data_IF_408957869577
#
_entry.id   IF_408957869577
#
_cell.length_a   1.000
_cell.length_b   1.000
_cell.length_c   1.000
_cell.angle_alpha   90.00
_cell.angle_beta   90.00
_cell.angle_gamma   90.00
#
_symmetry.space_group_name_H-M   'P 1'
#
loop_
_entity.id
_entity.type
_entity.pdbx_description
1 polymer ?
2 non-polymer ?
3 non-polymer ?
4 non-polymer ?
5 water ?
#
# COMPACT_ATOMS: atom_id res chain seq x y z
N UNK A 4 26.93 19.90 17.72
CA UNK A 4 26.40 18.69 17.08
C UNK A 4 26.89 18.58 15.64
N UNK A 5 26.16 19.20 14.72
CA UNK A 5 26.48 19.14 13.31
C UNK A 5 25.64 18.17 12.51
N UNK A 6 24.80 17.37 13.17
CA UNK A 6 23.92 16.43 12.50
C UNK A 6 22.50 16.61 13.02
N UNK A 7 21.53 16.34 12.16
CA UNK A 7 20.12 16.48 12.51
C UNK A 7 19.73 15.27 13.34
N UNK A 8 19.75 15.43 14.66
CA UNK A 8 19.40 14.35 15.59
C UNK A 8 18.08 14.68 16.26
N UNK A 9 17.15 13.73 16.21
CA UNK A 9 15.85 13.85 16.87
C UNK A 9 15.66 12.62 17.75
N UNK A 10 15.31 12.84 19.01
CA UNK A 10 15.21 11.74 19.95
C UNK A 10 16.54 11.03 20.08
N UNK A 11 16.53 9.71 19.85
CA UNK A 11 17.72 8.89 19.87
C UNK A 11 18.27 8.61 18.47
N UNK A 12 17.75 9.27 17.45
CA UNK A 12 18.07 8.95 16.07
C UNK A 12 18.78 10.11 15.39
N UNK A 13 19.81 9.78 14.63
CA UNK A 13 20.50 10.74 13.77
C UNK A 13 19.96 10.55 12.36
N UNK A 14 19.45 11.63 11.77
CA UNK A 14 18.90 11.57 10.43
C UNK A 14 20.00 11.62 9.39
N UNK A 15 19.74 11.01 8.24
CA UNK A 15 20.74 10.96 7.19
C UNK A 15 20.19 11.19 5.80
N UNK A 16 20.26 10.17 4.95
CA UNK A 16 19.83 10.29 3.57
C UNK A 16 18.33 10.56 3.48
N UNK A 17 17.94 11.28 2.43
CA UNK A 17 16.53 11.58 2.19
C UNK A 17 15.93 10.43 1.37
N UNK A 18 14.94 9.75 1.96
CA UNK A 18 14.25 8.68 1.25
C UNK A 18 13.19 9.20 0.31
N UNK A 19 12.72 10.43 0.50
CA UNK A 19 11.71 11.01 -0.36
C UNK A 19 11.20 12.33 0.17
N UNK A 20 10.68 13.18 -0.71
CA UNK A 20 10.12 14.47 -0.32
C UNK A 20 8.62 14.42 -0.59
N UNK A 21 7.82 14.64 0.45
CA UNK A 21 6.38 14.55 0.31
C UNK A 21 5.60 15.81 0.69
N UNK A 22 4.38 15.62 1.19
CA UNK A 22 3.48 16.72 1.48
C UNK A 22 4.01 17.61 2.59
N UNK A 23 4.02 17.09 3.82
CA UNK A 23 4.36 17.88 5.00
C UNK A 23 5.86 17.93 5.27
N UNK A 24 6.68 17.33 4.43
CA UNK A 24 8.12 17.37 4.61
C UNK A 24 8.78 16.12 4.06
N UNK A 25 10.09 16.08 4.20
CA UNK A 25 10.89 14.97 3.68
C UNK A 25 10.83 13.77 4.63
N UNK A 26 11.10 12.60 4.05
CA UNK A 26 11.28 11.37 4.82
C UNK A 26 12.76 11.00 4.75
N UNK A 27 13.39 10.90 5.91
CA UNK A 27 14.83 10.64 6.00
C UNK A 27 15.08 9.36 6.79
N UNK A 28 16.10 8.62 6.37
CA UNK A 28 16.52 7.44 7.13
C UNK A 28 17.13 7.89 8.45
N UNK A 29 16.68 7.27 9.53
CA UNK A 29 17.20 7.54 10.85
C UNK A 29 18.00 6.34 11.35
N UNK A 30 18.96 6.61 12.23
CA UNK A 30 19.81 5.58 12.80
C UNK A 30 19.90 5.79 14.30
N UNK A 31 19.53 4.78 15.07
CA UNK A 31 19.61 4.87 16.53
C UNK A 31 21.07 5.01 16.95
N UNK A 32 21.37 6.09 17.68
CA UNK A 32 22.75 6.36 18.08
C UNK A 32 23.30 5.26 18.98
N UNK A 33 22.43 4.58 19.74
CA UNK A 33 22.85 3.57 20.69
C UNK A 33 22.82 2.15 20.11
N UNK A 34 21.74 1.79 19.41
CA UNK A 34 21.58 0.44 18.90
C UNK A 34 21.96 0.30 17.43
N UNK A 35 21.97 1.40 16.67
CA UNK A 35 22.27 1.34 15.25
C UNK A 35 21.11 0.87 14.39
N UNK A 36 19.93 0.66 14.96
CA UNK A 36 18.78 0.18 14.22
C UNK A 36 18.31 1.25 13.24
N UNK A 37 18.26 0.89 11.96
CA UNK A 37 17.79 1.81 10.93
C UNK A 37 16.29 2.06 11.09
N UNK A 38 15.87 3.25 10.67
CA UNK A 38 14.49 3.71 10.85
C UNK A 38 14.19 4.75 9.79
N UNK A 39 12.91 4.94 9.50
CA UNK A 39 12.46 5.94 8.53
C UNK A 39 11.62 6.99 9.25
N UNK A 40 12.08 8.23 9.23
CA UNK A 40 11.48 9.32 9.97
C UNK A 40 10.73 10.23 9.00
N UNK A 41 9.41 10.31 9.15
CA UNK A 41 8.60 11.27 8.43
C UNK A 41 8.62 12.60 9.18
N UNK A 42 9.00 13.67 8.50
CA UNK A 42 9.06 15.00 9.09
C UNK A 42 7.84 15.77 8.64
N UNK A 43 6.99 16.16 9.60
CA UNK A 43 5.75 16.87 9.33
C UNK A 43 5.90 18.32 9.77
N UNK A 44 6.04 19.23 8.81
CA UNK A 44 6.14 20.65 9.13
C UNK A 44 4.80 21.14 9.65
N UNK A 45 4.80 21.70 10.86
CA UNK A 45 3.54 22.09 11.50
C UNK A 45 2.91 23.31 10.85
N UNK A 46 3.72 24.18 10.25
CA UNK A 46 3.16 25.33 9.54
C UNK A 46 2.43 24.88 8.27
N UNK A 47 2.95 23.87 7.59
CA UNK A 47 2.23 23.29 6.46
C UNK A 47 0.94 22.64 6.91
N UNK A 48 0.97 21.95 8.06
CA UNK A 48 -0.23 21.30 8.58
C UNK A 48 -1.32 22.33 8.88
N UNK A 49 -0.93 23.46 9.48
CA UNK A 49 -1.90 24.48 9.83
C UNK A 49 -2.40 25.26 8.62
N UNK A 50 -1.63 25.28 7.53
CA UNK A 50 -2.08 25.97 6.33
C UNK A 50 -3.21 25.21 5.63
N UNK A 51 -3.24 23.89 5.79
CA UNK A 51 -4.31 23.07 5.22
C UNK A 51 -5.45 22.83 6.20
N UNK A 52 -5.33 23.32 7.44
CA UNK A 52 -6.37 23.18 8.46
C UNK A 52 -6.70 21.71 8.72
N UNK A 53 -5.65 20.87 8.79
CA UNK A 53 -5.83 19.45 9.06
C UNK A 53 -5.11 19.10 10.36
N UNK A 54 -4.98 20.09 11.25
CA UNK A 54 -4.28 19.88 12.51
C UNK A 54 -5.02 18.84 13.35
N UNK A 55 -6.32 19.06 13.56
CA UNK A 55 -7.10 18.10 14.32
C UNK A 55 -7.24 16.76 13.64
N UNK A 56 -7.12 16.73 12.31
CA UNK A 56 -7.23 15.48 11.58
C UNK A 56 -5.92 14.68 11.61
N UNK A 57 -4.79 15.37 11.46
CA UNK A 57 -3.49 14.69 11.48
C UNK A 57 -3.21 14.12 12.86
N UNK A 58 -3.52 14.88 13.92
CA UNK A 58 -3.31 14.39 15.27
C UNK A 58 -4.18 13.19 15.60
N UNK A 59 -5.30 12.99 14.90
CA UNK A 59 -6.12 11.81 15.09
C UNK A 59 -5.76 10.68 14.13
N UNK A 60 -5.16 10.98 12.98
CA UNK A 60 -4.56 9.93 12.17
C UNK A 60 -3.32 9.37 12.84
N UNK A 61 -2.52 10.22 13.48
CA UNK A 61 -1.34 9.76 14.19
C UNK A 61 -1.74 8.95 15.42
N UNK A 62 -2.67 9.48 16.22
CA UNK A 62 -3.09 8.77 17.43
C UNK A 62 -3.80 7.46 17.09
N UNK A 63 -4.41 7.37 15.91
CA UNK A 63 -5.02 6.13 15.49
C UNK A 63 -3.99 5.15 14.93
N UNK A 64 -3.08 5.64 14.09
CA UNK A 64 -2.00 4.81 13.57
C UNK A 64 -1.08 4.30 14.67
N UNK A 65 -1.00 5.03 15.79
CA UNK A 65 -0.18 4.59 16.92
C UNK A 65 -0.71 3.31 17.56
N UNK A 66 -2.01 3.04 17.43
CA UNK A 66 -2.62 1.83 17.97
C UNK A 66 -2.77 0.74 16.92
N UNK A 67 -1.93 0.76 15.88
CA UNK A 67 -1.96 -0.26 14.83
C UNK A 67 -0.96 -1.35 15.15
N UNK A 68 -1.39 -2.60 15.04
CA UNK A 68 -0.55 -3.77 15.34
C UNK A 68 -0.76 -4.79 14.23
N UNK A 69 0.01 -4.66 13.15
CA UNK A 69 -0.09 -5.57 12.01
C UNK A 69 1.30 -5.80 11.44
N UNK A 70 1.70 -7.06 11.22
CA UNK A 70 3.06 -7.33 10.73
C UNK A 70 3.31 -6.84 9.31
N UNK A 71 2.26 -6.51 8.55
CA UNK A 71 2.41 -6.11 7.15
C UNK A 71 1.96 -4.69 6.89
N UNK A 72 1.77 -3.90 7.94
CA UNK A 72 1.57 -2.45 7.83
C UNK A 72 2.78 -1.78 8.45
N UNK A 73 3.30 -0.75 7.78
CA UNK A 73 4.47 -0.02 8.27
C UNK A 73 4.17 0.50 9.66
N UNK A 74 5.02 0.12 10.62
CA UNK A 74 4.75 0.42 12.02
C UNK A 74 5.24 1.81 12.39
N UNK A 75 4.48 2.48 13.25
CA UNK A 75 4.88 3.77 13.83
C UNK A 75 5.44 3.52 15.22
N UNK A 76 6.72 3.84 15.41
CA UNK A 76 7.37 3.56 16.68
C UNK A 76 7.07 4.64 17.72
N UNK A 77 7.24 5.91 17.35
CA UNK A 77 6.98 7.01 18.27
C UNK A 77 6.86 8.29 17.46
N UNK A 78 6.32 9.32 18.11
CA UNK A 78 6.18 10.64 17.52
C UNK A 78 6.89 11.64 18.43
N UNK A 79 7.86 12.37 17.87
CA UNK A 79 8.64 13.35 18.59
C UNK A 79 8.19 14.73 18.15
N UNK A 80 7.82 15.57 19.12
CA UNK A 80 7.20 16.87 18.86
C UNK A 80 8.17 17.99 19.22
N UNK A 81 8.59 18.73 18.22
CA UNK A 81 9.25 20.01 18.38
C UNK A 81 8.26 21.13 18.09
N UNK A 82 8.57 22.37 18.48
CA UNK A 82 7.65 23.47 18.17
C UNK A 82 7.36 23.63 16.68
N UNK A 83 8.22 23.13 15.81
CA UNK A 83 8.09 23.36 14.37
C UNK A 83 7.76 22.13 13.55
N UNK A 84 8.02 20.93 14.06
CA UNK A 84 7.89 19.73 13.25
C UNK A 84 7.37 18.56 14.09
N UNK A 85 6.69 17.64 13.43
CA UNK A 85 6.37 16.33 13.98
C UNK A 85 7.30 15.30 13.35
N UNK A 86 7.92 14.47 14.17
CA UNK A 86 8.85 13.45 13.72
C UNK A 86 8.25 12.08 13.99
N UNK A 87 7.65 11.49 12.96
CA UNK A 87 7.07 10.15 13.05
C UNK A 87 8.17 9.13 12.77
N UNK A 88 8.61 8.44 13.82
CA UNK A 88 9.65 7.43 13.71
C UNK A 88 8.97 6.13 13.29
N UNK A 89 9.22 5.69 12.06
CA UNK A 89 8.50 4.58 11.47
C UNK A 89 9.48 3.50 11.01
N UNK A 90 8.92 2.31 10.76
CA UNK A 90 9.72 1.17 10.33
C UNK A 90 10.38 1.44 8.99
N UNK A 91 11.63 1.03 8.86
CA UNK A 91 12.38 1.13 7.61
C UNK A 91 12.41 -0.24 6.94
N UNK A 92 12.06 -0.28 5.65
CA UNK A 92 12.06 -1.51 4.87
C UNK A 92 12.86 -1.27 3.59
N UNK A 93 13.80 -2.17 3.31
CA UNK A 93 14.78 -1.97 2.26
C UNK A 93 14.53 -2.79 1.00
N UNK A 94 13.43 -3.55 0.94
CA UNK A 94 13.16 -4.37 -0.23
C UNK A 94 12.67 -3.62 -1.45
N UNK A 95 12.29 -2.35 -1.30
CA UNK A 95 11.79 -1.58 -2.42
C UNK A 95 10.32 -1.86 -2.70
N UNK A 96 9.81 -1.18 -3.72
CA UNK A 96 8.42 -1.33 -4.09
C UNK A 96 8.15 -2.73 -4.66
N UNK A 97 6.96 -3.25 -4.36
CA UNK A 97 6.59 -4.58 -4.85
C UNK A 97 6.52 -4.61 -6.37
N UNK A 98 5.93 -3.59 -6.98
CA UNK A 98 5.76 -3.59 -8.43
C UNK A 98 7.07 -3.34 -9.17
N UNK A 99 8.05 -2.71 -8.52
CA UNK A 99 9.38 -2.62 -9.11
C UNK A 99 10.04 -4.00 -9.19
N UNK A 100 9.79 -4.84 -8.16
CA UNK A 100 10.29 -6.21 -8.21
C UNK A 100 9.62 -7.00 -9.33
N UNK A 101 8.30 -6.86 -9.47
CA UNK A 101 7.58 -7.61 -10.49
C UNK A 101 8.02 -7.17 -11.88
N UNK A 102 8.10 -5.86 -12.11
CA UNK A 102 8.46 -5.35 -13.41
C UNK A 102 9.90 -5.69 -13.81
N UNK A 103 10.72 -6.13 -12.87
CA UNK A 103 12.10 -6.52 -13.14
C UNK A 103 12.33 -8.02 -13.11
N UNK A 104 11.55 -8.76 -12.32
CA UNK A 104 11.70 -10.22 -12.27
C UNK A 104 10.63 -10.96 -13.05
N UNK A 105 9.45 -10.37 -13.24
CA UNK A 105 8.36 -11.06 -13.89
C UNK A 105 7.43 -11.67 -12.86
N UNK A 106 6.67 -12.66 -13.31
CA UNK A 106 5.75 -13.35 -12.41
C UNK A 106 6.53 -14.14 -11.36
N UNK A 107 5.97 -14.21 -10.16
CA UNK A 107 6.51 -15.02 -9.10
C UNK A 107 5.81 -16.37 -9.11
N UNK A 108 6.34 -17.32 -8.34
CA UNK A 108 5.72 -18.63 -8.24
C UNK A 108 4.37 -18.52 -7.54
N UNK A 109 3.49 -19.48 -7.80
CA UNK A 109 2.11 -19.39 -7.34
C UNK A 109 2.03 -19.36 -5.82
N UNK A 110 2.90 -20.09 -5.13
CA UNK A 110 2.90 -20.08 -3.67
C UNK A 110 3.41 -18.75 -3.14
N UNK A 111 4.40 -18.15 -3.81
CA UNK A 111 4.88 -16.83 -3.38
C UNK A 111 3.84 -15.75 -3.66
N UNK A 112 3.11 -15.88 -4.78
CA UNK A 112 2.04 -14.93 -5.05
C UNK A 112 0.91 -15.06 -4.03
N UNK A 113 0.59 -16.30 -3.63
CA UNK A 113 -0.46 -16.50 -2.64
C UNK A 113 -0.04 -15.94 -1.29
N UNK A 114 1.20 -16.21 -0.88
CA UNK A 114 1.69 -15.71 0.41
C UNK A 114 1.66 -14.19 0.45
N UNK A 115 2.08 -13.53 -0.65
CA UNK A 115 2.10 -12.08 -0.66
C UNK A 115 0.70 -11.49 -0.72
N UNK A 116 -0.19 -12.12 -1.49
CA UNK A 116 -1.56 -11.60 -1.59
C UNK A 116 -2.30 -11.74 -0.27
N UNK A 117 -2.05 -12.83 0.46
CA UNK A 117 -2.67 -12.99 1.77
C UNK A 117 -2.18 -11.93 2.75
N UNK A 118 -0.90 -11.58 2.68
CA UNK A 118 -0.39 -10.51 3.54
C UNK A 118 -1.02 -9.16 3.17
N UNK A 119 -1.09 -8.87 1.88
CA UNK A 119 -1.64 -7.59 1.42
C UNK A 119 -3.13 -7.50 1.76
N UNK A 120 -3.88 -8.58 1.52
CA UNK A 120 -5.31 -8.55 1.80
C UNK A 120 -5.58 -8.41 3.29
N UNK A 121 -4.72 -8.96 4.13
CA UNK A 121 -4.90 -8.83 5.58
C UNK A 121 -4.63 -7.41 6.04
N UNK A 122 -3.59 -6.77 5.50
CA UNK A 122 -3.29 -5.40 5.87
C UNK A 122 -4.40 -4.45 5.43
N UNK A 123 -4.94 -4.65 4.21
CA UNK A 123 -6.01 -3.79 3.71
C UNK A 123 -7.25 -3.93 4.59
N UNK A 124 -7.60 -5.16 4.96
CA UNK A 124 -8.75 -5.38 5.83
C UNK A 124 -8.55 -4.72 7.18
N UNK A 125 -7.32 -4.76 7.72
CA UNK A 125 -7.05 -4.15 9.01
C UNK A 125 -7.22 -2.63 8.95
N UNK A 126 -6.80 -2.01 7.85
CA UNK A 126 -6.94 -0.56 7.73
C UNK A 126 -8.40 -0.15 7.61
N UNK A 127 -9.17 -0.86 6.78
CA UNK A 127 -10.58 -0.56 6.62
C UNK A 127 -11.34 -0.71 7.93
N UNK A 128 -10.90 -1.63 8.79
CA UNK A 128 -11.59 -1.86 10.05
C UNK A 128 -11.18 -0.88 11.14
N UNK A 129 -9.92 -0.44 11.15
CA UNK A 129 -9.35 0.25 12.30
C UNK A 129 -9.04 1.72 12.05
N UNK A 130 -9.50 2.30 10.94
CA UNK A 130 -9.17 3.70 10.68
C UNK A 130 -10.22 4.31 9.77
N UNK A 131 -10.30 5.64 9.81
CA UNK A 131 -11.07 6.40 8.83
C UNK A 131 -10.19 6.62 7.61
N UNK A 132 -10.59 6.05 6.48
CA UNK A 132 -9.76 6.03 5.28
C UNK A 132 -9.78 7.40 4.63
N UNK A 133 -8.62 8.06 4.60
CA UNK A 133 -8.44 9.28 3.82
C UNK A 133 -7.74 9.03 2.49
N UNK A 134 -7.04 7.91 2.34
CA UNK A 134 -6.46 7.49 1.08
C UNK A 134 -7.05 6.14 0.67
N UNK A 135 -6.85 5.80 -0.59
CA UNK A 135 -7.08 4.46 -1.08
C UNK A 135 -5.74 3.75 -1.25
N UNK A 136 -5.80 2.42 -1.26
CA UNK A 136 -4.59 1.64 -1.44
C UNK A 136 -3.91 2.01 -2.76
N UNK A 137 -2.66 2.47 -2.66
CA UNK A 137 -1.86 2.74 -3.84
C UNK A 137 -0.91 1.57 -4.05
N UNK A 138 -1.07 0.77 -5.10
CA UNK A 138 -0.17 -0.39 -5.28
C UNK A 138 1.29 -0.02 -5.38
N UNK A 139 1.61 1.24 -5.69
CA UNK A 139 2.99 1.71 -5.64
C UNK A 139 3.49 1.88 -4.21
N UNK A 140 2.58 2.09 -3.25
CA UNK A 140 2.95 2.19 -1.85
C UNK A 140 3.13 0.85 -1.16
N UNK A 141 2.96 -0.26 -1.88
CA UNK A 141 3.18 -1.58 -1.31
C UNK A 141 4.67 -1.87 -1.40
N UNK A 142 5.33 -1.93 -0.25
CA UNK A 142 6.77 -2.14 -0.19
C UNK A 142 7.09 -3.57 0.23
N UNK A 143 8.37 -3.91 0.12
CA UNK A 143 8.88 -5.18 0.58
C UNK A 143 9.99 -4.94 1.60
N UNK A 144 10.22 -5.92 2.46
CA UNK A 144 11.33 -5.87 3.38
C UNK A 144 12.44 -6.78 2.87
N UNK A 145 13.44 -7.04 3.71
CA UNK A 145 14.52 -7.94 3.33
C UNK A 145 14.11 -9.40 3.36
N UNK A 146 13.00 -9.73 4.03
CA UNK A 146 12.48 -11.09 4.09
C UNK A 146 11.35 -11.33 3.09
N UNK A 147 11.21 -10.46 2.09
CA UNK A 147 10.21 -10.61 1.04
C UNK A 147 8.78 -10.60 1.60
N UNK A 148 8.55 -9.84 2.67
CA UNK A 148 7.22 -9.65 3.22
C UNK A 148 6.63 -8.33 2.75
N UNK A 149 5.32 -8.32 2.59
CA UNK A 149 4.63 -7.12 2.14
C UNK A 149 4.51 -6.11 3.27
N UNK A 150 4.77 -4.84 2.95
CA UNK A 150 4.72 -3.75 3.92
C UNK A 150 3.94 -2.60 3.30
N UNK A 151 2.84 -2.22 3.95
CA UNK A 151 1.88 -1.26 3.40
C UNK A 151 1.86 -0.03 4.28
N UNK A 152 1.91 1.15 3.64
CA UNK A 152 1.67 2.40 4.34
C UNK A 152 0.18 2.61 4.54
N UNK A 153 -0.21 3.04 5.73
CA UNK A 153 -1.63 3.18 6.05
C UNK A 153 -2.27 4.26 5.18
N UNK A 154 -3.61 4.20 5.09
CA UNK A 154 -4.39 5.03 4.19
C UNK A 154 -4.69 6.40 4.76
N UNK A 155 -3.84 6.95 5.63
CA UNK A 155 -4.01 8.31 6.10
C UNK A 155 -3.37 9.33 5.19
N UNK A 156 -3.85 10.57 5.26
CA UNK A 156 -3.33 11.63 4.41
C UNK A 156 -1.91 12.07 4.76
N UNK A 157 -1.28 11.40 5.74
CA UNK A 157 0.13 11.65 6.02
C UNK A 157 1.04 10.85 5.11
N UNK A 158 0.56 9.70 4.63
CA UNK A 158 1.36 8.78 3.80
C UNK A 158 1.24 9.08 2.32
N UNK A 159 1.20 10.36 1.94
CA UNK A 159 1.18 10.73 0.53
C UNK A 159 2.59 10.74 -0.07
N UNK A 160 3.44 9.81 0.36
CA UNK A 160 4.83 9.77 -0.06
C UNK A 160 5.05 8.71 -1.13
N UNK A 161 5.89 9.03 -2.11
CA UNK A 161 6.23 8.11 -3.19
C UNK A 161 7.41 8.65 -3.99
N UNK A 162 8.35 9.31 -3.31
CA UNK A 162 9.50 9.94 -3.94
C UNK A 162 10.77 9.14 -3.65
N UNK A 163 11.89 9.64 -4.15
CA UNK A 163 13.18 8.99 -3.95
C UNK A 163 13.85 8.57 -5.23
N UNK A 169 8.08 0.35 -11.79
CA UNK A 169 6.70 -0.06 -12.06
C UNK A 169 6.41 -0.01 -13.56
N UNK A 170 5.24 -0.52 -13.93
CA UNK A 170 4.88 -0.70 -15.34
C UNK A 170 3.68 0.16 -15.72
N UNK A 171 3.46 1.25 -15.01
CA UNK A 171 2.32 2.11 -15.25
C UNK A 171 1.91 2.83 -13.99
N UNK A 172 1.00 3.80 -14.16
CA UNK A 172 0.59 4.60 -13.02
C UNK A 172 -0.93 4.74 -12.93
N UNK A 173 -1.63 5.14 -14.00
CA UNK A 173 -3.11 5.09 -13.95
C UNK A 173 -3.66 3.68 -14.06
N UNK A 174 -2.80 2.68 -14.25
CA UNK A 174 -3.23 1.30 -14.37
C UNK A 174 -3.94 0.79 -13.12
N UNK A 175 -3.68 1.40 -11.97
CA UNK A 175 -4.26 0.96 -10.71
C UNK A 175 -5.48 1.78 -10.31
N UNK A 176 -6.11 2.45 -11.27
CA UNK A 176 -7.27 3.29 -11.01
C UNK A 176 -8.54 2.51 -11.28
N UNK A 177 -9.36 2.33 -10.24
CA UNK A 177 -10.62 1.61 -10.39
C UNK A 177 -11.57 2.38 -11.30
N UNK A 178 -12.51 1.69 -11.94
CA UNK A 178 -13.43 2.38 -12.88
C UNK A 178 -14.21 3.52 -12.24
N UNK A 179 -14.76 3.30 -11.04
CA UNK A 179 -15.51 4.37 -10.38
C UNK A 179 -14.60 5.54 -10.00
N UNK A 180 -13.30 5.28 -9.80
CA UNK A 180 -12.36 6.37 -9.58
C UNK A 180 -12.11 7.14 -10.86
N UNK A 181 -11.98 6.43 -11.98
CA UNK A 181 -11.74 7.08 -13.27
C UNK A 181 -12.93 7.93 -13.67
N UNK A 182 -14.15 7.45 -13.41
CA UNK A 182 -15.36 8.16 -13.78
C UNK A 182 -15.66 9.34 -12.86
N UNK A 183 -14.83 9.60 -11.86
CA UNK A 183 -15.04 10.74 -10.99
C UNK A 183 -16.24 10.63 -10.09
N UNK A 184 -16.60 9.42 -9.69
CA UNK A 184 -17.75 9.23 -8.81
C UNK A 184 -17.49 9.89 -7.46
N UNK A 185 -18.42 10.77 -7.05
CA UNK A 185 -18.20 11.56 -5.85
C UNK A 185 -18.15 10.73 -4.58
N UNK A 186 -18.61 9.48 -4.63
CA UNK A 186 -18.51 8.56 -3.50
C UNK A 186 -17.72 7.33 -3.91
N UNK A 187 -16.90 6.83 -2.98
CA UNK A 187 -16.17 5.59 -3.18
C UNK A 187 -15.91 4.97 -1.82
N UNK A 188 -16.08 3.65 -1.73
CA UNK A 188 -15.93 2.94 -0.48
C UNK A 188 -14.73 2.01 -0.47
N UNK A 189 -14.87 0.89 0.23
CA UNK A 189 -13.76 -0.08 0.31
C UNK A 189 -13.57 -0.92 -0.94
N UNK A 190 -14.54 -0.94 -1.85
CA UNK A 190 -14.42 -1.76 -3.05
C UNK A 190 -13.31 -1.26 -3.98
N UNK A 191 -12.92 0.01 -3.86
CA UNK A 191 -11.82 0.51 -4.67
C UNK A 191 -10.53 -0.25 -4.35
N UNK A 192 -10.31 -0.56 -3.08
CA UNK A 192 -9.11 -1.30 -2.70
C UNK A 192 -9.16 -2.75 -3.17
N UNK A 193 -10.37 -3.31 -3.32
CA UNK A 193 -10.48 -4.67 -3.86
C UNK A 193 -9.99 -4.70 -5.30
N UNK A 194 -10.34 -3.67 -6.08
CA UNK A 194 -9.86 -3.59 -7.45
C UNK A 194 -8.34 -3.53 -7.49
N UNK A 195 -7.75 -2.66 -6.68
CA UNK A 195 -6.29 -2.53 -6.66
C UNK A 195 -5.62 -3.84 -6.28
N UNK A 196 -6.20 -4.56 -5.31
CA UNK A 196 -5.66 -5.87 -4.94
C UNK A 196 -5.82 -6.87 -6.07
N UNK A 197 -6.87 -6.74 -6.89
CA UNK A 197 -6.99 -7.58 -8.07
C UNK A 197 -5.90 -7.28 -9.08
N UNK A 198 -5.57 -6.00 -9.25
CA UNK A 198 -4.45 -5.61 -10.10
C UNK A 198 -3.15 -6.19 -9.55
N UNK A 199 -2.98 -6.13 -8.22
CA UNK A 199 -1.77 -6.66 -7.59
C UNK A 199 -1.68 -8.17 -7.79
N UNK A 200 -2.79 -8.87 -7.55
CA UNK A 200 -2.79 -10.32 -7.72
C UNK A 200 -2.46 -10.70 -9.16
N UNK A 201 -3.01 -9.97 -10.13
CA UNK A 201 -2.75 -10.27 -11.54
C UNK A 201 -1.27 -10.12 -11.85
N UNK A 202 -0.64 -9.03 -11.40
CA UNK A 202 0.76 -8.81 -11.68
C UNK A 202 1.65 -9.84 -10.99
N UNK A 203 1.26 -10.30 -9.80
CA UNK A 203 2.03 -11.34 -9.12
C UNK A 203 2.03 -12.64 -9.89
N UNK A 204 0.92 -12.95 -10.57
CA UNK A 204 0.77 -14.23 -11.27
C UNK A 204 1.17 -14.16 -12.74
N UNK A 205 1.14 -12.97 -13.35
CA UNK A 205 1.39 -12.84 -14.77
C UNK A 205 2.63 -12.02 -15.12
N UNK A 206 3.15 -11.21 -14.20
CA UNK A 206 4.30 -10.39 -14.49
C UNK A 206 4.01 -9.07 -15.16
N UNK A 207 2.75 -8.80 -15.51
CA UNK A 207 2.35 -7.52 -16.10
C UNK A 207 1.02 -7.10 -15.49
N UNK A 208 0.60 -5.91 -15.86
CA UNK A 208 -0.65 -5.31 -15.42
C UNK A 208 -1.80 -5.74 -16.34
N UNK A 209 -3.00 -5.91 -15.80
CA UNK A 209 -4.10 -6.46 -16.61
C UNK A 209 -4.63 -5.51 -17.68
N UNK A 210 -4.47 -4.19 -17.52
CA UNK A 210 -5.06 -3.22 -18.44
C UNK A 210 -4.01 -2.30 -19.06
N UNK A 211 -2.76 -2.76 -19.15
CA UNK A 211 -1.68 -1.88 -19.58
C UNK A 211 -1.87 -1.43 -21.03
N UNK A 212 -1.55 -0.16 -21.27
CA UNK A 212 -1.62 0.42 -22.62
C UNK A 212 -0.81 1.71 -22.61
N UNK A 213 0.07 1.86 -23.60
CA UNK A 213 0.91 3.05 -23.67
C UNK A 213 0.09 4.31 -23.91
N UNK A 214 -0.99 4.21 -24.67
CA UNK A 214 -1.87 5.35 -24.88
C UNK A 214 -2.82 5.47 -23.69
N UNK A 215 -2.71 6.58 -22.96
CA UNK A 215 -3.48 6.73 -21.72
C UNK A 215 -4.99 6.73 -21.96
N UNK A 216 -5.53 7.45 -22.95
CA UNK A 216 -6.98 7.39 -23.16
C UNK A 216 -7.52 5.98 -23.39
N UNK A 217 -6.81 5.17 -24.19
CA UNK A 217 -7.25 3.79 -24.40
C UNK A 217 -7.03 2.92 -23.17
N UNK A 218 -6.07 3.28 -22.31
CA UNK A 218 -5.92 2.59 -21.04
C UNK A 218 -7.16 2.74 -20.18
N UNK A 219 -7.70 3.97 -20.10
CA UNK A 219 -8.96 4.18 -19.39
C UNK A 219 -10.10 3.42 -20.03
N UNK A 220 -10.08 3.28 -21.35
CA UNK A 220 -11.17 2.57 -22.04
C UNK A 220 -11.16 1.09 -21.70
N UNK A 221 -9.98 0.47 -21.62
CA UNK A 221 -9.89 -0.94 -21.26
C UNK A 221 -10.33 -1.19 -19.82
N UNK A 222 -10.05 -0.24 -18.92
CA UNK A 222 -10.46 -0.40 -17.53
C UNK A 222 -11.98 -0.33 -17.41
N UNK A 223 -12.60 0.61 -18.12
CA UNK A 223 -14.06 0.69 -18.11
C UNK A 223 -14.69 -0.54 -18.74
N UNK A 224 -14.05 -1.11 -19.77
CA UNK A 224 -14.59 -2.30 -20.39
C UNK A 224 -14.43 -3.54 -19.53
N UNK A 225 -13.41 -3.56 -18.67
CA UNK A 225 -13.22 -4.67 -17.75
C UNK A 225 -12.76 -5.96 -18.39
N UNK A 226 -12.42 -5.95 -19.67
CA UNK A 226 -11.90 -7.14 -20.34
C UNK A 226 -10.40 -7.19 -20.12
N UNK A 227 -9.91 -8.29 -19.58
CA UNK A 227 -8.48 -8.51 -19.40
C UNK A 227 -8.14 -9.93 -19.80
N UNK A 228 -6.90 -10.13 -20.21
CA UNK A 228 -6.45 -11.42 -20.73
C UNK A 228 -6.15 -12.37 -19.57
N UNK A 229 -6.86 -13.49 -19.52
CA UNK A 229 -6.59 -14.55 -18.56
C UNK A 229 -5.71 -15.58 -19.27
N UNK A 230 -4.43 -15.68 -18.93
CA UNK A 230 -3.57 -16.67 -19.58
C UNK A 230 -4.01 -18.09 -19.24
N UNK A 231 -3.76 -19.00 -20.19
CA UNK A 231 -4.18 -20.38 -19.99
C UNK A 231 -3.36 -21.08 -18.91
N UNK A 232 -2.11 -20.68 -18.72
CA UNK A 232 -1.30 -21.26 -17.66
C UNK A 232 -1.81 -20.90 -16.27
N UNK A 233 -2.68 -19.91 -16.16
CA UNK A 233 -3.18 -19.48 -14.86
C UNK A 233 -4.09 -20.54 -14.27
N UNK A 234 -4.04 -20.66 -12.95
CA UNK A 234 -4.90 -21.59 -12.24
C UNK A 234 -6.38 -21.22 -12.46
N UNK A 235 -7.19 -22.24 -12.76
CA UNK A 235 -8.59 -21.98 -13.08
C UNK A 235 -9.35 -21.41 -11.88
N UNK A 236 -8.95 -21.78 -10.67
CA UNK A 236 -9.61 -21.25 -9.48
C UNK A 236 -9.25 -19.79 -9.25
N UNK A 237 -7.97 -19.45 -9.37
CA UNK A 237 -7.55 -18.06 -9.18
C UNK A 237 -8.06 -17.19 -10.33
N UNK A 238 -8.38 -17.78 -11.49
CA UNK A 238 -8.98 -17.01 -12.57
C UNK A 238 -10.36 -16.49 -12.16
N UNK A 239 -11.15 -17.33 -11.50
CA UNK A 239 -12.46 -16.89 -11.02
C UNK A 239 -12.30 -15.79 -9.96
N UNK A 240 -11.30 -15.92 -9.10
CA UNK A 240 -11.05 -14.88 -8.11
C UNK A 240 -10.72 -13.55 -8.78
N UNK A 241 -9.87 -13.58 -9.80
CA UNK A 241 -9.49 -12.35 -10.49
C UNK A 241 -10.69 -11.71 -11.19
N UNK A 242 -11.53 -12.53 -11.83
CA UNK A 242 -12.72 -11.98 -12.49
C UNK A 242 -13.66 -11.35 -11.47
N UNK A 243 -13.74 -11.92 -10.28
CA UNK A 243 -14.63 -11.39 -9.26
C UNK A 243 -14.06 -10.11 -8.64
N UNK A 244 -12.73 -10.01 -8.53
CA UNK A 244 -12.12 -8.83 -7.94
C UNK A 244 -12.03 -7.67 -8.91
N UNK A 245 -11.93 -7.96 -10.21
CA UNK A 245 -11.80 -6.92 -11.23
C UNK A 245 -13.13 -6.61 -11.92
N UNK A 246 -14.24 -6.74 -11.19
CA UNK A 246 -15.54 -6.36 -11.72
C UNK A 246 -15.63 -4.84 -11.85
N UNK A 247 -16.10 -4.36 -13.00
CA UNK A 247 -16.23 -2.93 -13.22
C UNK A 247 -17.27 -2.34 -12.27
N UNK A 248 -18.40 -3.02 -12.11
CA UNK A 248 -19.45 -2.56 -11.22
C UNK A 248 -19.11 -2.92 -9.79
N UNK A 249 -18.87 -1.94 -8.92
CA UNK A 249 -18.50 -2.25 -7.53
C UNK A 249 -19.58 -3.00 -6.76
N UNK A 250 -20.85 -2.89 -7.17
CA UNK A 250 -21.90 -3.66 -6.51
C UNK A 250 -21.74 -5.15 -6.75
N UNK A 251 -21.18 -5.54 -7.90
CA UNK A 251 -20.94 -6.94 -8.21
C UNK A 251 -19.50 -7.35 -7.93
N UNK A 252 -18.67 -6.45 -7.41
CA UNK A 252 -17.28 -6.75 -7.14
C UNK A 252 -17.14 -7.57 -5.85
N UNK A 253 -16.13 -8.43 -5.82
CA UNK A 253 -15.89 -9.27 -4.66
C UNK A 253 -15.59 -8.42 -3.44
N UNK A 254 -15.98 -8.93 -2.27
CA UNK A 254 -15.67 -8.29 -0.99
C UNK A 254 -14.56 -9.06 -0.30
N UNK A 255 -14.09 -8.50 0.82
CA UNK A 255 -13.02 -9.15 1.57
C UNK A 255 -13.47 -10.51 2.08
N UNK A 256 -14.72 -10.62 2.51
CA UNK A 256 -15.22 -11.93 2.96
C UNK A 256 -15.31 -12.91 1.79
N UNK A 257 -15.61 -12.42 0.58
CA UNK A 257 -15.61 -13.31 -0.58
C UNK A 257 -14.20 -13.82 -0.87
N UNK A 258 -13.22 -12.92 -0.83
CA UNK A 258 -11.84 -13.33 -1.07
C UNK A 258 -11.36 -14.28 0.02
N UNK A 259 -11.74 -14.01 1.27
CA UNK A 259 -11.33 -14.87 2.37
C UNK A 259 -11.95 -16.27 2.29
N UNK A 260 -13.09 -16.41 1.61
CA UNK A 260 -13.74 -17.70 1.47
C UNK A 260 -13.28 -18.48 0.23
N UNK A 261 -12.56 -17.83 -0.67
CA UNK A 261 -12.17 -18.47 -1.92
C UNK A 261 -11.16 -19.58 -1.67
N UNK A 262 -11.33 -20.69 -2.40
CA UNK A 262 -10.51 -21.88 -2.15
C UNK A 262 -9.03 -21.60 -2.39
N UNK A 263 -8.72 -20.78 -3.39
CA UNK A 263 -7.32 -20.46 -3.67
C UNK A 263 -6.71 -19.63 -2.55
N UNK A 264 -7.47 -18.69 -1.99
CA UNK A 264 -6.95 -17.84 -0.93
C UNK A 264 -6.77 -18.61 0.38
N UNK A 265 -7.64 -19.58 0.65
CA UNK A 265 -7.59 -20.29 1.92
C UNK A 265 -6.43 -21.28 2.01
N UNK A 266 -5.82 -21.63 0.88
CA UNK A 266 -4.77 -22.64 0.88
C UNK A 266 -3.52 -22.11 1.56
N UNK A 267 -3.01 -22.87 2.53
CA UNK A 267 -1.78 -22.52 3.26
C UNK A 267 -1.87 -21.12 3.87
N UNK A 268 -3.06 -20.75 4.30
CA UNK A 268 -3.28 -19.44 4.90
C UNK A 268 -2.74 -19.43 6.32
N UNK A 269 -1.78 -18.57 6.64
CA UNK A 269 -1.27 -18.53 8.02
C UNK A 269 -2.34 -18.04 8.99
N UNK A 270 -2.18 -18.45 10.25
CA UNK A 270 -3.19 -18.19 11.27
C UNK A 270 -3.18 -16.74 11.73
N UNK A 271 -2.02 -16.07 11.71
CA UNK A 271 -1.91 -14.73 12.28
C UNK A 271 -2.51 -13.65 11.38
N UNK A 272 -2.70 -13.93 10.09
CA UNK A 272 -3.13 -12.89 9.16
C UNK A 272 -4.54 -12.41 9.47
N UNK A 273 -5.49 -13.33 9.59
CA UNK A 273 -6.89 -13.01 9.89
C UNK A 273 -7.28 -13.72 11.19
N UNK A 274 -6.95 -13.12 12.34
CA UNK A 274 -7.42 -13.69 13.61
C UNK A 274 -8.93 -13.60 13.80
N UNK A 275 -9.62 -12.82 12.97
CA UNK A 275 -11.07 -12.69 13.06
C UNK A 275 -11.76 -13.97 12.57
#
# INVERSE_FOLDING_TARGET
GKHDGRVKIGHYVLGDTLGVGTFGKVKIGEHQLTGHKVAVKILNRQKIRSLDVVGKIKREIQNLKLFRHPHIIKLYQVISTPTDFFMVMEYVSGGELFDYICKHGRVEEMEARRLFQQILSAVDYCHRHMVVHRDLKPENVLLDAHMNAKIADFGLSNMMSDGEFLRTSCGSPNYAAPEVISGRLYAGPEVDIWSCGVILYALLCGTLPFDDEHVPTLFKKIRGGVFYIPEYLNRSVATLLMHMLQVDPLKRATIKDIREHEWFKQDLPSYLFPED
#
